data_IF_256586597902
#
_entry.id   IF_256586597902
#
_cell.length_a   1.000
_cell.length_b   1.000
_cell.length_c   1.000
_cell.angle_alpha   90.00
_cell.angle_beta   90.00
_cell.angle_gamma   90.00
#
_symmetry.space_group_name_H-M   'P 1'
#
loop_
_entity.id
_entity.type
_entity.pdbx_description
1 polymer ?
#
# COMPACT_ATOMS: atom_id res chain seq x y z
N UNK A 1 -24.39 20.12 -13.31
CA UNK A 1 -24.81 18.92 -13.66
C UNK A 1 -24.07 18.24 -12.58
N UNK A 2 -24.66 17.14 -11.60
CA UNK A 2 -24.28 17.13 -10.48
C UNK A 2 -23.74 15.38 -11.00
N UNK A 3 -22.76 14.76 -10.05
CA UNK A 3 -22.69 13.31 -10.36
C UNK A 3 -23.50 12.72 -9.85
N UNK A 4 -23.42 11.32 -10.85
CA UNK A 4 -24.86 10.20 -10.39
C UNK A 4 -23.90 9.48 -9.25
N UNK A 5 -23.37 9.15 -8.14
CA UNK A 5 -22.90 8.07 -7.02
C UNK A 5 -24.00 7.23 -7.47
N UNK A 6 -23.39 5.74 -7.71
CA UNK A 6 -23.77 4.42 -7.61
C UNK A 6 -23.84 4.47 -5.82
N UNK A 7 -25.10 3.81 -4.49
CA UNK A 7 -24.67 3.42 -3.44
C UNK A 7 -26.14 3.49 -2.97
N UNK A 8 -27.02 3.76 -3.39
CA UNK A 8 -28.47 4.28 -2.24
C UNK A 8 -29.65 4.22 -2.78
N UNK A 9 -30.49 3.62 -2.77
CA UNK A 9 -31.86 4.05 -3.46
C UNK A 9 -32.25 5.32 -2.93
N UNK A 10 -32.72 6.04 -3.99
CA UNK A 10 -33.45 7.82 -3.70
C UNK A 10 -34.79 7.33 -2.74
N UNK A 11 -34.71 7.93 -1.56
CA UNK A 11 -35.89 7.82 -1.03
C UNK A 11 -37.25 8.04 -1.68
N UNK A 12 -37.84 7.73 -1.70
CA UNK A 12 -39.41 8.31 -2.35
C UNK A 12 -40.39 8.67 -1.30
N UNK A 13 -41.49 9.29 -1.53
CA UNK A 13 -42.87 9.97 -1.41
C UNK A 13 -43.72 9.46 -1.76
N UNK A 14 -45.18 9.68 -1.01
CA UNK A 14 -46.04 9.16 -2.04
C UNK A 14 -46.70 10.97 -2.42
N UNK A 15 -47.25 10.77 -3.66
CA UNK A 15 -47.75 12.17 -4.13
C UNK A 15 -49.40 12.37 -3.42
N UNK A 16 -49.88 13.49 -2.70
CA UNK A 16 -50.85 13.87 -1.60
C UNK A 16 -51.82 13.45 -2.75
N UNK A 17 -52.14 14.41 -4.09
CA UNK A 17 -53.24 13.66 -4.64
C UNK A 17 -53.30 12.44 -5.67
N UNK A 18 -52.18 12.03 -6.26
CA UNK A 18 -52.57 10.52 -7.20
C UNK A 18 -51.96 9.79 -7.05
N UNK A 19 -51.47 9.39 -5.21
CA UNK A 19 -50.93 8.52 -4.05
C UNK A 19 -49.62 7.60 -5.17
N UNK A 20 -49.10 8.49 -6.29
CA UNK A 20 -48.18 7.61 -7.28
C UNK A 20 -46.63 7.87 -6.24
N UNK A 21 -45.67 7.02 -6.14
CA UNK A 21 -44.21 7.66 -6.03
C UNK A 21 -43.19 8.23 -6.86
N UNK A 22 -42.89 9.15 -5.79
CA UNK A 22 -42.26 10.36 -6.65
C UNK A 22 -40.79 10.30 -4.71
N UNK A 23 -39.69 10.92 -5.62
CA UNK A 23 -38.93 11.58 -4.65
C UNK A 23 -38.93 12.10 -3.96
N UNK A 24 -38.14 12.28 -2.64
CA UNK A 24 -38.55 13.31 -1.59
C UNK A 24 -38.09 14.52 -1.91
N UNK A 25 -36.82 14.78 -2.91
CA UNK A 25 -36.57 15.75 -3.28
C UNK A 25 -37.47 16.38 -4.78
N UNK A 26 -38.26 15.83 -5.32
CA UNK A 26 -39.13 16.22 -6.06
C UNK A 26 -40.03 17.42 -5.59
N UNK A 27 -40.23 18.16 -6.36
CA UNK A 27 -41.35 19.80 -6.03
C UNK A 27 -42.44 19.52 -7.19
N UNK A 28 -42.54 18.29 -8.07
CA UNK A 28 -43.64 18.37 -8.92
C UNK A 28 -43.57 16.95 -9.38
N UNK A 29 -45.27 16.53 -9.33
CA UNK A 29 -45.85 15.06 -9.35
C UNK A 29 -45.27 14.55 -11.00
N UNK A 30 -44.19 13.47 -11.24
CA UNK A 30 -44.43 13.12 -12.55
C UNK A 30 -45.65 12.88 -13.37
N UNK A 31 -46.64 12.24 -12.70
CA UNK A 31 -47.68 11.48 -12.85
C UNK A 31 -48.82 12.45 -13.19
N UNK A 32 -49.23 13.14 -12.33
CA UNK A 32 -50.29 14.20 -12.20
C UNK A 32 -50.11 15.47 -12.56
N UNK A 33 -48.34 16.46 -13.05
CA UNK A 33 -48.22 17.75 -13.03
C UNK A 33 -48.47 18.49 -11.76
N UNK A 34 -48.79 17.83 -10.79
CA UNK A 34 -49.36 18.71 -9.86
C UNK A 34 -47.80 19.30 -8.34
N UNK A 35 -47.91 20.18 -8.04
CA UNK A 35 -47.04 20.92 -7.35
C UNK A 35 -46.60 20.65 -6.22
N UNK A 36 -45.99 19.39 -5.75
CA UNK A 36 -45.82 18.81 -4.53
C UNK A 36 -44.74 19.59 -3.81
N UNK A 37 -45.56 20.22 -2.67
CA UNK A 37 -44.32 21.44 -2.17
C UNK A 37 -43.27 20.84 -1.26
N UNK A 38 -42.30 21.33 -1.50
CA UNK A 38 -41.09 20.97 -0.77
C UNK A 38 -41.05 20.36 0.73
N UNK A 39 -40.53 19.49 1.02
CA UNK A 39 -40.19 19.05 2.30
C UNK A 39 -39.86 20.44 3.11
N UNK A 40 -40.42 20.65 4.53
CA UNK A 40 -39.65 21.53 5.29
C UNK A 40 -38.79 20.39 5.63
N UNK A 41 -37.20 20.25 5.11
CA UNK A 41 -36.21 20.48 5.85
C UNK A 41 -36.62 20.05 7.09
N UNK A 42 -36.91 18.89 7.89
CA UNK A 42 -37.18 18.80 9.05
C UNK A 42 -36.04 18.61 10.09
N UNK A 43 -35.93 19.44 10.61
CA UNK A 43 -34.25 20.26 10.84
C UNK A 43 -33.62 19.11 10.98
N UNK A 44 -32.43 18.39 10.65
CA UNK A 44 -31.55 17.39 10.48
C UNK A 44 -30.87 17.04 12.17
N UNK A 45 -30.94 16.02 12.55
CA UNK A 45 -30.82 15.48 14.09
C UNK A 45 -29.78 14.86 13.72
N UNK A 46 -28.16 16.03 13.13
CA UNK A 46 -26.97 15.29 13.16
C UNK A 46 -26.92 14.96 14.49
N UNK A 47 -26.84 13.15 14.74
CA UNK A 47 -26.31 12.67 15.70
C UNK A 47 -24.71 12.93 15.51
N UNK A 48 -24.39 13.07 16.69
CA UNK A 48 -22.83 13.73 17.19
C UNK A 48 -21.80 12.63 15.89
N UNK A 49 -22.21 11.59 15.84
CA UNK A 49 -21.20 10.80 15.20
C UNK A 49 -21.40 11.27 13.53
N UNK A 50 -21.92 12.23 13.33
CA UNK A 50 -21.93 13.19 11.59
C UNK A 50 -21.18 14.68 11.76
N UNK A 51 -21.45 14.83 13.59
CA UNK A 51 -20.30 16.20 13.18
C UNK A 51 -18.77 16.31 14.03
N UNK A 52 -18.53 15.09 13.67
CA UNK A 52 -17.18 14.71 13.98
C UNK A 52 -16.78 14.42 15.66
N UNK A 53 -17.69 14.33 16.25
CA UNK A 53 -18.04 13.66 17.55
C UNK A 53 -16.75 13.08 17.85
N UNK A 54 -15.76 12.89 18.99
CA UNK A 54 -13.81 12.48 18.96
C UNK A 54 -14.67 10.94 19.19
N UNK A 55 -14.44 10.13 18.42
CA UNK A 55 -14.65 8.51 18.62
C UNK A 55 -13.28 8.00 19.37
N UNK A 56 -13.76 8.52 20.53
CA UNK A 56 -13.66 7.46 21.83
C UNK A 56 -13.64 5.62 21.10
N UNK A 57 -13.16 5.71 20.18
CA UNK A 57 -12.57 3.65 20.28
C UNK A 57 -12.04 3.84 21.49
N UNK A 58 -13.07 2.57 22.49
CA UNK A 58 -12.85 2.12 23.44
C UNK A 58 -11.51 1.07 22.82
N UNK A 59 -10.31 1.45 22.50
CA UNK A 59 -9.38 0.17 22.68
C UNK A 59 -9.19 -0.35 24.24
N UNK A 60 -9.46 -1.74 23.63
CA UNK A 60 -9.37 -2.91 24.18
C UNK A 60 -8.24 -3.33 23.73
N UNK A 61 -7.01 -3.29 25.20
CA UNK A 61 -5.69 -4.25 24.13
C UNK A 61 -6.20 -5.41 23.91
N UNK A 62 -5.26 -6.15 22.83
CA UNK A 62 -5.52 -7.24 22.79
C UNK A 62 -5.22 -8.30 24.38
N UNK A 63 -5.66 -9.49 23.89
CA UNK A 63 -5.36 -10.28 25.80
C UNK A 63 -3.99 -10.02 25.72
N UNK A 64 -3.40 -10.50 25.00
CA UNK A 64 -1.58 -10.64 24.69
C UNK A 64 -0.74 -9.67 25.39
N UNK A 65 -1.60 -8.29 25.76
CA UNK A 65 -1.30 -6.75 26.06
C UNK A 65 -0.97 -6.90 27.60
N UNK A 66 -2.40 -7.49 27.51
CA UNK A 66 -2.94 -7.30 29.45
C UNK A 66 -2.38 -8.19 29.75
N UNK A 67 -2.07 -9.53 29.41
CA UNK A 67 -1.23 -10.55 29.44
C UNK A 67 0.60 -10.12 30.13
N UNK A 68 0.64 -9.30 29.19
CA UNK A 68 2.30 -8.56 29.27
C UNK A 68 2.36 -8.01 29.90
N UNK A 69 1.33 -7.14 30.53
CA UNK A 69 1.37 -6.01 31.52
C UNK A 69 0.84 -6.81 33.03
N UNK A 70 0.43 -7.82 33.34
CA UNK A 70 0.23 -8.52 34.15
C UNK A 70 1.58 -8.89 34.45
N UNK A 71 2.37 -9.64 34.03
CA UNK A 71 3.26 -10.72 33.91
C UNK A 71 4.54 -9.62 34.28
N UNK A 72 4.34 -8.31 33.94
CA UNK A 72 5.33 -7.38 34.07
C UNK A 72 5.31 -6.59 35.81
N UNK A 73 3.86 -6.90 35.83
CA UNK A 73 3.59 -6.27 37.31
C UNK A 73 3.97 -7.08 38.07
N UNK A 74 3.67 -8.53 37.80
CA UNK A 74 4.36 -9.55 38.54
C UNK A 74 5.67 -9.38 38.81
N UNK A 75 6.71 -9.63 38.08
CA UNK A 75 8.27 -9.38 38.02
C UNK A 75 8.42 -8.46 38.73
N UNK A 76 7.87 -7.01 38.75
CA UNK A 76 8.22 -6.03 39.82
C UNK A 76 7.67 -5.79 40.67
N UNK A 77 6.92 -6.52 41.23
CA UNK A 77 6.27 -7.26 42.58
C UNK A 77 7.39 -7.68 43.11
N UNK A 78 7.80 -8.85 42.40
CA UNK A 78 8.80 -10.25 43.01
C UNK A 78 10.11 -9.34 43.05
N UNK A 79 11.13 -8.67 42.36
CA UNK A 79 12.00 -8.02 42.37
C UNK A 79 11.83 -7.12 43.84
N UNK A 80 11.01 -5.82 43.98
CA UNK A 80 10.55 -5.32 45.13
C UNK A 80 10.58 -6.28 46.25
N UNK A 81 9.85 -7.50 46.33
CA UNK A 81 9.98 -8.24 47.13
C UNK A 81 11.08 -9.10 47.86
N UNK A 82 12.29 -9.08 46.62
CA UNK A 82 13.55 -9.85 46.69
C UNK A 82 14.41 -8.92 47.41
N UNK A 83 13.97 -7.68 46.80
CA UNK A 83 15.13 -6.67 47.51
C UNK A 83 15.14 -6.16 49.29
N UNK A 84 14.26 -6.69 49.61
CA UNK A 84 13.88 -5.78 51.03
C UNK A 84 14.88 -7.36 52.03
N UNK A 85 14.70 -8.50 51.35
CA UNK A 85 15.22 -9.85 51.97
C UNK A 85 16.97 -10.06 51.58
N UNK A 86 17.37 -9.36 50.76
CA UNK A 86 19.14 -9.34 50.49
C UNK A 86 19.64 -8.58 51.76
N UNK A 87 20.28 -9.72 52.70
CA UNK A 87 21.43 -8.84 53.57
C UNK A 87 22.51 -8.23 52.87
N UNK A 88 22.84 -7.23 53.44
CA UNK A 88 24.04 -5.93 52.52
C UNK A 88 24.92 -6.83 52.43
N UNK A 89 25.58 -7.29 52.12
CA UNK A 89 27.02 -8.03 51.80
C UNK A 89 27.84 -7.08 51.46
N UNK A 90 28.50 -5.99 51.96
CA UNK A 90 29.54 -4.93 51.19
C UNK A 90 30.31 -5.31 50.30
N UNK A 91 30.53 -4.65 49.43
CA UNK A 91 31.13 -4.84 47.98
C UNK A 91 31.16 -3.47 47.78
N UNK A 92 32.07 -2.44 48.51
CA UNK A 92 32.92 -1.29 47.18
C UNK A 92 33.97 -1.55 46.93
N UNK A 93 33.64 -0.75 45.72
CA UNK A 93 35.27 -0.26 44.71
C UNK A 93 35.08 0.41 43.72
N UNK A 94 35.72 1.17 42.36
CA UNK A 94 35.78 1.81 41.45
C UNK A 94 34.35 1.85 40.88
N UNK A 95 33.97 3.08 41.13
CA UNK A 95 34.88 4.74 40.85
C UNK A 95 34.57 5.06 39.22
N UNK A 96 33.34 5.74 39.31
CA UNK A 96 33.54 6.50 37.65
C UNK A 96 34.72 7.23 37.50
N UNK A 97 34.80 7.81 36.14
CA UNK A 97 35.32 9.13 35.97
C UNK A 97 34.34 8.83 34.12
N UNK A 98 33.09 9.54 34.15
CA UNK A 98 32.76 10.23 32.94
C UNK A 98 33.52 11.52 33.22
N UNK A 99 33.58 12.52 31.44
CA UNK A 99 34.19 13.39 31.16
C UNK A 99 32.90 14.11 30.30
N UNK A 100 32.35 15.60 30.93
CA UNK A 100 31.72 16.76 29.69
C UNK A 100 32.13 17.92 29.84
N UNK A 101 32.70 18.31 28.70
CA UNK A 101 33.08 19.54 28.16
C UNK A 101 32.16 20.33 26.99
N UNK A 102 31.96 21.65 27.35
CA UNK A 102 31.16 22.35 26.16
C UNK A 102 32.18 23.02 25.42
N UNK A 103 31.28 22.91 23.78
CA UNK A 103 31.27 24.54 22.99
C UNK A 103 32.85 25.32 22.51
N UNK A 104 32.87 25.63 21.39
CA UNK A 104 32.47 26.90 20.47
C UNK A 104 32.68 26.54 19.29
N UNK A 105 31.75 27.74 18.31
CA UNK A 105 31.89 28.48 17.74
C UNK A 105 32.72 27.95 16.25
N UNK A 106 32.67 27.87 14.64
CA UNK A 106 31.63 28.34 13.89
C UNK A 106 32.35 27.45 12.84
N UNK A 107 31.41 27.78 11.42
CA UNK A 107 29.86 27.90 11.17
C UNK A 107 29.55 26.81 9.70
N UNK A 108 28.62 27.10 9.08
CA UNK A 108 27.94 28.29 8.34
C UNK A 108 26.76 27.40 7.53
N UNK A 109 26.05 28.52 7.00
CA UNK A 109 25.52 27.68 5.79
C UNK A 109 23.82 27.64 4.95
N UNK A 110 22.83 28.37 4.63
CA UNK A 110 21.56 28.57 4.41
C UNK A 110 20.83 27.33 4.87
N UNK A 111 19.63 28.16 5.43
CA UNK A 111 17.69 28.04 4.95
C UNK A 111 17.06 27.13 5.66
N UNK A 112 15.43 26.97 5.98
CA UNK A 112 14.33 26.55 5.60
C UNK A 112 14.08 25.72 6.86
N UNK A 113 13.31 26.10 7.49
CA UNK A 113 11.95 26.23 8.36
C UNK A 113 11.62 24.47 8.91
N UNK A 114 11.84 24.50 10.15
CA UNK A 114 10.92 24.21 11.36
C UNK A 114 10.26 22.90 11.96
N UNK A 115 9.79 22.89 12.96
CA UNK A 115 8.84 21.98 13.71
C UNK A 115 10.12 20.86 14.09
N UNK A 116 10.69 21.19 15.18
CA UNK A 116 11.05 19.73 16.38
C UNK A 116 10.17 20.22 17.50
N UNK A 117 10.31 18.66 18.10
CA UNK A 117 8.76 18.69 19.19
C UNK A 117 9.24 18.96 20.07
N UNK A 118 7.90 19.62 21.29
CA UNK A 118 8.80 19.75 22.47
C UNK A 118 8.72 18.93 23.58
N UNK A 119 9.88 19.07 24.44
CA UNK A 119 9.93 17.54 24.93
C UNK A 119 9.95 18.58 26.79
N UNK A 120 8.90 18.12 27.68
CA UNK A 120 9.20 18.85 28.82
C UNK A 120 9.93 19.09 29.46
N UNK A 121 10.19 20.02 30.22
CA UNK A 121 11.29 21.19 30.97
C UNK A 121 11.37 19.85 32.32
N UNK A 122 12.74 19.86 32.52
CA UNK A 122 13.30 18.93 33.73
C UNK A 122 12.47 19.61 35.00
N UNK A 123 12.17 19.41 35.58
CA UNK A 123 11.75 20.19 37.23
C UNK A 123 12.49 20.21 38.25
N UNK A 124 12.43 21.50 38.58
CA UNK A 124 14.21 22.23 39.54
C UNK A 124 14.14 20.62 40.80
N UNK A 125 13.57 20.14 41.10
CA UNK A 125 13.46 19.60 42.23
C UNK A 125 14.53 18.05 41.79
N UNK A 126 14.56 17.97 40.42
CA UNK A 126 15.74 16.59 40.10
C UNK A 126 17.08 17.33 39.99
N UNK A 127 17.39 18.83 39.94
CA UNK A 127 18.73 19.26 39.76
C UNK A 127 19.33 19.33 41.27
N UNK A 128 17.97 19.64 42.27
CA UNK A 128 18.66 19.78 43.99
C UNK A 128 19.29 18.51 44.12
N UNK A 129 18.49 17.23 44.03
CA UNK A 129 19.35 15.98 43.90
C UNK A 129 21.02 15.82 43.59
N UNK A 130 21.12 16.32 42.39
CA UNK A 130 22.30 15.68 41.91
C UNK A 130 23.60 16.83 42.24
N UNK A 131 23.35 18.00 42.98
CA UNK A 131 24.11 18.73 44.12
C UNK A 131 24.97 18.05 45.14
N UNK A 132 24.54 17.12 45.69
CA UNK A 132 24.50 16.43 47.12
C UNK A 132 25.23 15.26 46.71
N UNK A 133 26.50 15.00 46.36
CA UNK A 133 27.74 13.90 46.73
C UNK A 133 29.34 14.60 46.19
N UNK A 134 29.60 14.73 47.50
CA UNK A 134 31.37 14.36 47.45
C UNK A 134 32.00 14.70 49.15
N UNK A 135 32.11 14.06 50.45
CA UNK A 135 32.71 14.35 51.27
C UNK A 135 34.30 14.74 51.19
N UNK A 136 34.38 15.94 51.78
CA UNK A 136 35.77 16.22 51.80
C UNK A 136 36.40 15.53 53.16
N UNK A 137 37.96 14.74 52.70
CA UNK A 137 38.37 14.17 53.70
C UNK A 137 40.02 13.96 53.02
N UNK A 138 41.38 13.85 53.48
CA UNK A 138 42.07 14.67 54.34
C UNK A 138 43.27 15.32 53.88
N UNK A 139 43.61 16.37 54.77
CA UNK A 139 44.94 16.82 54.34
C UNK A 139 46.19 15.95 54.38
N UNK A 140 46.99 16.00 53.39
CA UNK A 140 48.13 15.19 53.24
C UNK A 140 49.30 16.28 53.36
N UNK A 141 50.87 15.86 53.37
CA UNK A 141 51.80 16.39 54.21
C UNK A 141 52.35 17.12 53.04
N UNK A 142 53.46 18.08 53.09
CA UNK A 142 54.48 18.74 52.18
C UNK A 142 55.46 17.91 51.84
N UNK A 143 55.99 17.91 50.46
CA UNK A 143 57.14 16.80 50.26
C UNK A 143 58.11 17.77 50.49
N UNK A 144 59.32 16.89 50.54
CA UNK A 144 60.41 17.76 51.21
C UNK A 144 60.88 18.42 49.47
N UNK A 145 61.86 19.40 49.52
CA UNK A 145 62.50 19.78 48.31
C UNK A 145 63.80 18.73 47.84
N UNK A 146 63.12 18.28 46.63
CA UNK A 146 64.25 18.08 46.11
C UNK A 146 64.82 18.59 44.65
N UNK A 147 65.85 18.24 44.42
CA UNK A 147 66.89 19.46 43.73
C UNK A 147 66.36 19.51 42.22
N UNK A 148 66.41 20.15 41.49
CA UNK A 148 65.61 21.44 40.85
C UNK A 148 65.74 20.62 39.13
N UNK A 149 66.74 19.98 39.16
CA UNK A 149 67.12 19.55 38.05
C UNK A 149 66.28 18.29 37.14
N UNK A 150 66.26 17.30 38.55
CA UNK A 150 65.14 15.76 38.58
C UNK A 150 63.99 16.21 37.82
N UNK A 151 63.61 17.67 38.34
CA UNK A 151 61.60 17.86 37.69
C UNK A 151 61.65 18.13 36.66
N UNK A 152 62.32 18.69 35.33
CA UNK A 152 62.69 18.64 33.91
C UNK A 152 63.08 17.26 33.59
N UNK A 153 63.86 16.44 34.40
CA UNK A 153 64.07 15.31 33.53
C UNK A 153 62.68 14.09 33.61
N UNK A 154 61.99 14.19 35.03
CA UNK A 154 60.51 13.53 34.90
C UNK A 154 59.27 14.35 34.00
N UNK A 155 59.49 15.55 34.12
CA UNK A 155 58.19 16.15 32.89
C UNK A 155 58.93 15.94 31.72
N UNK A 156 59.92 15.77 31.22
CA UNK A 156 60.28 15.79 29.64
C UNK A 156 59.97 13.70 29.22
N UNK A 157 60.71 13.08 30.05
CA UNK A 157 60.26 11.75 30.19
C UNK A 157 58.64 11.40 30.39
N UNK A 158 58.10 12.00 31.20
CA UNK A 158 56.33 11.72 31.01
C UNK A 158 56.07 12.39 29.63
N UNK A 159 56.11 13.77 29.30
CA UNK A 159 55.67 14.00 28.01
C UNK A 159 56.26 13.13 26.96
N UNK A 160 57.58 12.97 26.57
CA UNK A 160 57.84 11.47 25.41
C UNK A 160 56.87 10.64 26.07
N UNK A 161 56.65 9.69 26.63
CA UNK A 161 56.01 8.47 27.08
C UNK A 161 54.55 8.82 26.56
N UNK A 162 53.61 10.16 26.65
CA UNK A 162 52.14 10.45 26.48
C UNK A 162 52.14 11.08 25.19
N UNK A 163 53.39 11.01 24.81
CA UNK A 163 53.73 11.45 22.79
C UNK A 163 53.80 9.86 22.12
N UNK A 164 54.71 8.93 22.83
CA UNK A 164 54.45 7.46 22.33
C UNK A 164 53.02 6.97 22.88
N UNK A 165 52.91 7.12 23.73
CA UNK A 165 51.61 6.34 23.86
C UNK A 165 50.00 6.77 23.04
N UNK A 166 50.33 8.23 22.55
CA UNK A 166 49.38 8.97 21.86
C UNK A 166 49.63 8.20 20.12
N UNK A 167 50.62 8.26 20.06
CA UNK A 167 51.40 7.48 18.34
C UNK A 167 50.47 6.32 18.16
N UNK A 168 50.64 5.17 19.47
CA UNK A 168 50.68 4.20 19.36
C UNK A 168 49.15 3.81 19.19
N UNK A 169 48.61 4.80 19.96
CA UNK A 169 46.61 4.35 20.73
C UNK A 169 46.12 5.04 19.16
N UNK A 170 46.58 6.08 18.46
CA UNK A 170 45.92 6.69 17.31
C UNK A 170 46.46 5.45 16.35
N UNK A 171 47.61 4.94 15.97
CA UNK A 171 47.80 4.16 14.93
C UNK A 171 46.29 2.51 15.25
N UNK A 172 46.97 2.18 16.55
CA UNK A 172 46.25 0.81 16.54
C UNK A 172 44.72 0.56 16.94
N UNK A 173 44.60 1.91 17.77
CA UNK A 173 42.59 2.45 17.66
C UNK A 173 41.97 2.30 16.83
N UNK A 174 42.88 3.17 15.56
CA UNK A 174 42.37 4.05 14.24
C UNK A 174 41.79 2.19 13.48
N UNK A 175 42.81 1.99 13.65
CA UNK A 175 42.18 0.33 13.09
C UNK A 175 41.61 -0.09 13.84
N UNK A 176 41.04 -0.63 14.82
CA UNK A 176 40.31 -1.64 15.47
C UNK A 176 38.52 -0.54 15.46
N UNK A 177 38.71 0.59 15.53
CA UNK A 177 37.55 1.17 15.54
C UNK A 177 37.65 1.74 13.67
N UNK A 178 38.06 1.28 12.79
CA UNK A 178 37.86 1.15 11.47
C UNK A 178 36.99 -0.24 11.27
N UNK A 179 37.74 -1.07 11.59
CA UNK A 179 36.63 -2.70 11.60
C UNK A 179 35.69 -2.64 12.45
N UNK A 180 35.37 -1.88 13.73
CA UNK A 180 34.41 -2.07 14.30
C UNK A 180 32.92 -1.08 13.60
N UNK A 181 33.36 -0.17 12.83
CA UNK A 181 32.60 1.00 12.34
C UNK A 181 32.27 -0.26 10.90
N UNK A 182 33.36 -0.90 10.59
CA UNK A 182 32.94 -1.60 9.37
C UNK A 182 32.28 -2.70 9.26
N UNK A 183 31.82 -3.38 10.81
CA UNK A 183 31.27 -4.61 11.45
C UNK A 183 29.96 -4.19 11.84
N UNK A 184 29.60 -2.30 12.05
CA UNK A 184 28.45 -2.22 12.55
C UNK A 184 28.50 -1.47 11.19
N UNK A 185 28.10 -1.30 9.89
CA UNK A 185 28.04 -1.10 8.45
C UNK A 185 28.07 -2.23 7.52
N UNK A 186 28.52 -3.45 7.69
CA UNK A 186 28.14 -4.69 7.89
C UNK A 186 27.17 -5.47 8.91
N UNK A 187 26.29 -4.32 9.26
CA UNK A 187 25.14 -5.37 9.64
C UNK A 187 24.55 -5.91 8.74
N UNK A 188 24.13 -7.34 8.90
CA UNK A 188 24.00 -7.82 8.15
C UNK A 188 22.70 -7.03 7.36
N UNK A 189 22.79 -6.96 6.06
CA UNK A 189 21.41 -6.17 5.49
C UNK A 189 20.43 -7.52 5.16
N UNK A 190 20.14 -7.62 5.80
CA UNK A 190 18.67 -9.01 6.11
C UNK A 190 18.06 -9.16 4.52
N UNK A 191 18.87 -10.13 3.61
CA UNK A 191 18.43 -9.84 2.53
C UNK A 191 16.98 -10.50 2.55
N UNK A 192 16.21 -9.66 2.14
CA UNK A 192 15.20 -9.48 1.38
C UNK A 192 14.61 -11.12 0.68
N UNK A 193 14.08 -11.80 1.16
CA UNK A 193 13.51 -13.19 -0.11
C UNK A 193 12.59 -13.04 -0.61
N UNK A 194 12.51 -12.97 -1.70
CA UNK A 194 11.18 -12.81 -2.56
C UNK A 194 10.16 -13.86 -2.52
N UNK A 195 9.24 -13.64 -1.78
CA UNK A 195 8.38 -14.85 -1.54
C UNK A 195 7.37 -15.48 -2.99
N UNK A 196 7.58 -14.66 -3.97
CA UNK A 196 6.56 -14.77 -5.20
C UNK A 196 6.87 -16.03 -6.09
N UNK A 197 8.15 -16.85 -6.17
CA UNK A 197 8.54 -17.94 -6.52
C UNK A 197 7.63 -19.06 -5.44
N UNK A 198 7.75 -18.74 -4.27
CA UNK A 198 6.94 -19.66 -3.25
C UNK A 198 5.37 -19.83 -3.54
N UNK A 199 4.76 -18.55 -3.44
CA UNK A 199 3.49 -18.29 -4.05
C UNK A 199 2.84 -19.09 -5.54
N UNK A 200 4.17 -18.13 -6.68
CA UNK A 200 3.66 -19.03 -7.97
C UNK A 200 3.45 -20.92 -7.89
N UNK A 201 4.18 -21.54 -7.22
CA UNK A 201 4.76 -22.78 -7.09
C UNK A 201 3.34 -23.34 -6.27
N UNK A 202 2.59 -22.65 -5.49
CA UNK A 202 1.80 -23.19 -4.51
C UNK A 202 0.36 -23.01 -5.86
N UNK A 203 0.69 -22.25 -7.02
CA UNK A 203 -0.56 -21.75 -7.60
C UNK A 203 -1.45 -20.65 -6.56
N UNK A 204 -0.88 -20.01 -6.09
CA UNK A 204 -1.46 -18.82 -5.64
C UNK A 204 -1.78 -17.82 -5.92
N UNK A 205 -2.01 -16.30 -5.63
CA UNK A 205 -2.49 -15.46 -6.57
C UNK A 205 -1.80 -14.75 -7.46
N UNK A 206 -2.09 -14.52 -8.67
CA UNK A 206 -0.91 -13.71 -9.25
C UNK A 206 -0.55 -12.23 -9.04
N UNK A 207 -1.48 -11.41 -8.63
CA UNK A 207 -2.02 -10.37 -8.28
C UNK A 207 -0.86 -10.33 -6.77
N UNK A 208 -0.69 -11.02 -5.58
CA UNK A 208 -0.37 -11.32 -4.23
C UNK A 208 1.06 -11.97 -4.99
N UNK A 209 1.89 -12.19 -5.70
CA UNK A 209 3.26 -13.08 -6.27
C UNK A 209 3.46 -11.23 -6.98
N UNK A 210 2.69 -10.73 -7.82
CA UNK A 210 3.39 -9.74 -8.32
C UNK A 210 3.65 -8.35 -7.51
N UNK A 211 2.90 -8.28 -6.24
CA UNK A 211 3.18 -7.21 -5.33
C UNK A 211 4.45 -7.83 -4.09
N UNK A 212 4.49 -8.87 -4.01
CA UNK A 212 5.84 -9.71 -3.75
C UNK A 212 6.82 -9.07 -4.11
N UNK A 213 7.06 -9.42 -5.36
CA UNK A 213 7.84 -9.32 -6.41
C UNK A 213 8.54 -7.67 -6.14
N UNK A 214 7.63 -6.64 -6.28
CA UNK A 214 7.73 -5.23 -6.49
C UNK A 214 8.33 -4.94 -5.02
N UNK A 215 7.94 -5.40 -3.76
CA UNK A 215 8.39 -5.42 -2.22
C UNK A 215 9.63 -5.66 -2.40
N UNK A 216 9.98 -7.46 -2.67
CA UNK A 216 11.35 -7.32 -2.90
C UNK A 216 12.50 -6.63 -3.45
N UNK A 217 11.78 -6.13 -5.06
CA UNK A 217 12.81 -5.36 -5.79
C UNK A 217 12.89 -4.07 -5.09
N UNK A 218 12.22 -3.40 -4.28
CA UNK A 218 12.15 -2.17 -3.57
C UNK A 218 13.28 -2.37 -2.67
N UNK A 219 13.36 -3.21 -1.96
CA UNK A 219 14.56 -3.85 -0.41
C UNK A 219 15.54 -3.92 -1.35
N UNK A 220 15.71 -4.99 -1.87
CA UNK A 220 17.20 -5.49 -2.90
C UNK A 220 16.84 -5.20 -4.39
N UNK A 221 17.16 -4.17 -5.02
CA UNK A 221 16.83 -4.37 -6.36
C UNK A 221 18.68 -5.33 -7.61
N UNK A 222 17.86 -6.72 -7.08
CA UNK A 222 18.89 -7.64 -7.42
C UNK A 222 18.42 -7.98 -9.05
N UNK A 223 19.62 -8.02 -9.96
CA UNK A 223 19.18 -9.04 -11.12
C UNK A 223 17.89 -9.88 -11.23
N UNK A 224 18.28 -10.66 -10.31
CA UNK A 224 17.19 -11.86 -9.89
C UNK A 224 15.99 -11.51 -9.60
N UNK A 225 15.89 -10.65 -9.12
CA UNK A 225 14.60 -10.19 -8.44
C UNK A 225 14.09 -9.67 -9.67
N UNK A 226 14.58 -8.70 -10.51
CA UNK A 226 14.30 -8.15 -11.61
C UNK A 226 13.68 -9.36 -12.50
N UNK A 227 14.22 -10.51 -12.58
CA UNK A 227 13.85 -11.78 -13.57
C UNK A 227 13.00 -12.23 -12.95
N UNK A 228 12.72 -12.26 -11.67
CA UNK A 228 11.59 -13.29 -11.62
C UNK A 228 10.11 -12.29 -11.53
N UNK A 229 9.90 -10.39 -11.00
CA UNK A 229 8.80 -9.22 -11.61
C UNK A 229 8.64 -10.28 -13.14
N UNK A 230 9.92 -9.92 -14.06
CA UNK A 230 9.59 -10.34 -15.54
C UNK A 230 9.13 -11.56 -15.58
N UNK A 231 9.61 -12.63 -15.14
CA UNK A 231 8.74 -13.61 -15.32
C UNK A 231 7.25 -13.97 -14.46
N UNK A 232 6.40 -13.29 -13.42
CA UNK A 232 5.68 -13.17 -12.85
C UNK A 232 4.44 -12.42 -13.71
N UNK A 233 5.26 -11.15 -14.30
CA UNK A 233 4.13 -9.87 -15.63
C UNK A 233 4.21 -10.65 -17.10
N UNK A 234 4.80 -11.96 -17.11
CA UNK A 234 4.91 -12.62 -18.21
C UNK A 234 3.53 -13.80 -18.00
N UNK A 235 3.66 -14.28 -16.89
CA UNK A 235 2.57 -15.19 -16.06
C UNK A 235 1.11 -14.68 -16.49
N UNK A 236 1.07 -13.39 -15.86
CA UNK A 236 -0.72 -12.71 -15.85
C UNK A 236 -0.16 -12.20 -17.44
N UNK A 237 0.62 -12.02 -18.30
CA UNK A 237 -0.01 -11.81 -19.45
C UNK A 237 -0.39 -12.82 -20.13
N UNK A 238 0.15 -13.92 -19.97
CA UNK A 238 0.00 -15.40 -20.59
C UNK A 238 -1.53 -15.87 -20.04
N UNK A 239 -1.82 -15.65 -18.41
CA UNK A 239 -3.18 -15.75 -17.85
C UNK A 239 -4.20 -14.75 -18.71
N UNK A 240 -4.11 -13.40 -19.02
CA UNK A 240 -4.91 -13.02 -19.60
C UNK A 240 -5.08 -13.17 -20.73
N UNK A 241 -4.32 -13.44 -21.79
CA UNK A 241 -4.25 -14.12 -23.07
C UNK A 241 -4.91 -15.36 -22.86
N UNK A 242 -5.13 -16.28 -21.93
CA UNK A 242 -5.41 -17.49 -21.88
C UNK A 242 -7.60 -17.22 -21.84
N UNK A 243 -7.41 -16.33 -20.94
CA UNK A 243 -8.90 -16.08 -20.43
C UNK A 243 -9.35 -15.51 -22.20
N UNK A 244 -8.33 -14.55 -22.41
CA UNK A 244 -8.96 -14.11 -23.94
C UNK A 244 -9.46 -14.74 -25.15
N UNK A 245 -8.74 -16.24 -25.22
CA UNK A 245 -8.32 -17.25 -26.30
C UNK A 245 -9.30 -18.44 -25.54
N UNK A 246 -9.65 -18.45 -24.74
CA UNK A 246 -10.29 -19.68 -24.48
C UNK A 246 -11.45 -20.41 -24.65
N UNK A 247 -11.93 -21.38 -24.73
CA UNK A 247 -12.59 -22.31 -25.81
C UNK A 247 -13.22 -23.42 -25.16
N UNK A 248 -14.71 -23.86 -24.34
CA UNK A 248 -15.54 -22.67 -24.99
C UNK A 248 -15.36 -21.23 -24.40
N UNK A 249 -15.63 -20.18 -25.26
CA UNK A 249 -15.29 -18.80 -24.81
C UNK A 249 -16.65 -18.42 -23.87
N UNK A 250 -17.28 -18.21 -22.95
CA UNK A 250 -17.64 -17.59 -22.15
C UNK A 250 -17.44 -15.94 -21.74
N UNK A 251 -18.49 -15.07 -21.89
CA UNK A 251 -18.31 -13.56 -20.77
C UNK A 251 -17.57 -13.54 -19.77
N UNK A 252 -17.68 -14.74 -18.63
CA UNK A 252 -16.88 -14.28 -17.71
C UNK A 252 -15.21 -14.75 -17.73
N UNK A 253 -15.08 -14.96 -18.63
CA UNK A 253 -13.13 -15.39 -19.13
C UNK A 253 -13.17 -13.31 -19.29
N UNK A 254 -13.70 -12.73 -19.93
CA UNK A 254 -13.64 -11.44 -20.58
C UNK A 254 -13.74 -10.19 -18.95
N UNK A 255 -14.99 -10.65 -18.17
CA UNK A 255 -14.71 -9.94 -17.25
C UNK A 255 -13.37 -10.18 -16.51
N UNK A 256 -13.29 -11.40 -15.75
CA UNK A 256 -12.05 -12.09 -15.19
C UNK A 256 -10.57 -11.55 -15.65
N UNK A 257 -10.43 -11.35 -17.06
CA UNK A 257 -9.49 -11.02 -17.93
C UNK A 257 -9.26 -9.36 -17.50
N UNK A 258 -10.74 -9.13 -17.66
CA UNK A 258 -10.83 -7.18 -17.10
C UNK A 258 -10.36 -6.98 -15.83
N UNK A 259 -10.84 -7.51 -14.74
CA UNK A 259 -10.32 -7.70 -13.31
C UNK A 259 -9.02 -7.68 -13.30
N UNK A 260 -8.42 -8.94 -13.74
CA UNK A 260 -7.18 -9.03 -13.74
C UNK A 260 -6.09 -7.72 -14.26
N UNK A 261 -5.81 -7.49 -14.78
CA UNK A 261 -5.46 -6.61 -16.10
C UNK A 261 -5.40 -5.39 -15.69
N UNK A 262 -6.92 -5.08 -14.81
CA UNK A 262 -6.97 -3.78 -14.12
C UNK A 262 -6.51 -3.36 -12.71
N UNK A 263 -5.95 -4.94 -12.06
CA UNK A 263 -5.13 -4.81 -10.92
C UNK A 263 -3.95 -4.94 -11.58
N UNK A 264 -3.52 -5.83 -12.16
CA UNK A 264 -1.87 -5.50 -12.42
C UNK A 264 -1.74 -3.90 -12.91
N UNK A 265 -2.50 -3.79 -14.05
CA UNK A 265 -2.09 -2.35 -14.43
C UNK A 265 -1.81 -1.30 -12.99
N UNK A 266 -2.84 -1.51 -12.26
CA UNK A 266 -2.70 -0.59 -10.95
C UNK A 266 -1.66 -1.12 -9.47
N UNK A 267 -1.48 -2.13 -9.55
CA UNK A 267 -0.20 -2.88 -8.80
C UNK A 267 1.14 -2.02 -9.73
N UNK A 268 1.32 -2.68 -10.45
CA UNK A 268 2.58 -2.66 -11.86
C UNK A 268 2.14 -1.80 -13.14
N UNK A 269 1.82 -0.61 -12.76
CA UNK A 269 1.65 0.82 -13.90
C UNK A 269 2.85 0.58 -15.00
N UNK A 270 3.39 -0.18 -15.19
CA UNK A 270 4.20 -0.46 -16.79
C UNK A 270 3.60 -0.43 -17.80
N UNK A 271 4.21 0.19 -18.99
CA UNK A 271 3.46 0.44 -20.24
C UNK A 271 3.30 -0.80 -20.70
N UNK A 272 3.81 -1.99 -20.19
CA UNK A 272 3.34 -3.87 -21.06
C UNK A 272 2.11 -3.85 -20.35
N UNK A 273 1.91 -3.39 -18.92
CA UNK A 273 0.74 -3.77 -18.18
C UNK A 273 -0.33 -2.61 -18.38
N UNK A 274 0.05 -1.83 -18.79
CA UNK A 274 -0.99 -0.69 -19.15
C UNK A 274 -1.57 -0.72 -20.46
N UNK A 275 -1.00 -1.33 -21.10
CA UNK A 275 -0.85 -1.62 -23.30
C UNK A 275 -2.18 -2.89 -23.08
N UNK A 276 -1.48 -3.83 -21.94
CA UNK A 276 -2.16 -5.15 -22.28
C UNK A 276 -3.59 -4.51 -21.67
N UNK A 277 -3.90 -3.93 -20.41
CA UNK A 277 -5.12 -3.62 -20.15
C UNK A 277 -5.87 -2.55 -21.04
N UNK A 278 -5.26 -1.94 -22.41
CA UNK A 278 -5.61 -1.18 -22.89
C UNK A 278 -6.42 -2.17 -24.06
N UNK A 279 -5.55 -3.13 -24.10
CA UNK A 279 -6.28 -4.42 -24.81
C UNK A 279 -7.08 -4.87 -24.85
N UNK A 280 -7.93 -5.36 -23.35
CA UNK A 280 -8.59 -6.04 -22.57
C UNK A 280 -9.65 -4.94 -22.59
N UNK A 281 -9.26 -3.85 -22.45
CA UNK A 281 -10.34 -2.83 -22.20
C UNK A 281 -11.42 -2.62 -23.61
N UNK A 282 -10.50 -2.39 -24.88
CA UNK A 282 -10.96 -2.61 -26.19
C UNK A 282 -11.58 -4.14 -26.48
N UNK A 283 -11.78 -5.21 -26.10
CA UNK A 283 -12.55 -6.33 -25.86
C UNK A 283 -13.79 -6.18 -25.37
N UNK A 284 -13.12 -5.13 -23.82
CA UNK A 284 -14.79 -5.04 -23.26
C UNK A 284 -16.01 -4.40 -24.22
N UNK A 285 -15.30 -3.33 -24.69
CA UNK A 285 -16.03 -2.13 -25.59
C UNK A 285 -16.90 -3.10 -26.40
N UNK A 286 -16.17 -3.94 -27.81
CA UNK A 286 -16.42 -5.05 -28.91
C UNK A 286 -17.47 -5.35 -28.50
N UNK A 287 -17.34 -6.40 -27.03
CA UNK A 287 -18.17 -7.14 -26.78
C UNK A 287 -19.52 -6.70 -26.41
N UNK A 288 -19.42 -5.42 -26.02
CA UNK A 288 -20.92 -4.47 -25.69
C UNK A 288 -21.79 -3.97 -26.56
N UNK A 289 -21.60 -4.57 -27.64
CA UNK A 289 -22.79 -4.20 -28.85
C UNK A 289 -23.97 -5.28 -28.45
N UNK A 290 -25.44 -4.38 -28.87
CA UNK A 290 -25.87 -5.42 -28.79
C UNK A 290 -27.22 -5.44 -30.15
N UNK A 291 -27.59 -6.10 -30.00
CA UNK A 291 -28.66 -6.74 -31.82
C UNK A 291 -30.14 -5.58 -30.82
N UNK A 292 -30.23 -4.82 -31.35
CA UNK A 292 -31.62 -4.01 -31.38
C UNK A 292 -32.74 -4.71 -32.17
N UNK A 293 -32.67 -4.95 -33.36
CA UNK A 293 -34.31 -5.32 -33.92
C UNK A 293 -33.24 -6.35 -35.18
N UNK A 294 -34.22 -7.24 -35.22
CA UNK A 294 -33.97 -8.48 -36.22
C UNK A 294 -35.31 -8.60 -37.43
N UNK A 295 -35.26 -8.55 -38.70
CA UNK A 295 -35.54 -8.00 -39.67
C UNK A 295 -35.70 -10.07 -40.62
N UNK A 296 -36.80 -10.94 -40.62
CA UNK A 296 -36.67 -11.68 -41.05
C UNK A 296 -36.54 -12.13 -42.92
N UNK A 297 -37.49 -11.10 -42.73
CA UNK A 297 -38.23 -11.14 -44.28
C UNK A 297 -37.78 -9.33 -44.45
N UNK A 298 -37.72 -9.10 -45.58
CA UNK A 298 -37.27 -10.12 -46.66
C UNK A 298 -35.47 -10.61 -46.67
N UNK A 299 -34.78 -10.24 -46.56
CA UNK A 299 -33.42 -9.68 -46.63
C UNK A 299 -32.70 -10.24 -45.42
N UNK A 300 -32.93 -10.77 -44.25
CA UNK A 300 -32.67 -11.45 -43.14
C UNK A 300 -31.60 -10.34 -42.59
N UNK A 301 -32.40 -8.87 -41.95
CA UNK A 301 -30.68 -7.76 -42.05
C UNK A 301 -31.20 -8.14 -39.95
N UNK A 302 -30.20 -7.75 -39.47
CA UNK A 302 -30.13 -7.41 -38.26
C UNK A 302 -29.41 -5.94 -37.67
N UNK A 303 -29.85 -5.33 -36.76
CA UNK A 303 -29.53 -3.92 -36.64
C UNK A 303 -28.73 -4.00 -35.49
N UNK A 304 -27.35 -3.66 -35.15
CA UNK A 304 -26.38 -3.92 -34.42
C UNK A 304 -26.50 -2.31 -33.76
N UNK A 305 -26.31 -2.15 -32.67
CA UNK A 305 -25.88 -0.76 -31.47
C UNK A 305 -24.77 -0.94 -31.31
N UNK A 306 -23.59 -0.47 -31.83
CA UNK A 306 -22.36 -0.32 -31.67
C UNK A 306 -21.85 0.61 -30.17
N UNK A 307 -21.08 0.27 -29.51
CA UNK A 307 -20.33 1.11 -28.13
C UNK A 307 -19.05 1.26 -28.61
N UNK A 308 -18.82 2.27 -28.84
CA UNK A 308 -17.23 2.85 -29.17
C UNK A 308 -16.90 3.78 -28.08
N UNK A 309 -15.68 4.23 -27.39
CA UNK A 309 -15.35 4.73 -26.41
C UNK A 309 -15.01 6.01 -27.28
N UNK A 310 -14.26 6.23 -28.57
CA UNK A 310 -14.17 7.62 -29.21
C UNK A 310 -14.58 7.40 -30.38
N UNK A 311 -15.80 6.87 -30.62
CA UNK A 311 -17.21 7.04 -31.72
C UNK A 311 -18.18 7.77 -31.27
N UNK A 312 -19.08 8.12 -31.95
CA UNK A 312 -20.73 8.77 -31.39
C UNK A 312 -21.36 6.90 -31.81
N UNK A 313 -22.34 6.45 -31.04
CA UNK A 313 -23.01 5.42 -30.94
C UNK A 313 -23.60 5.11 -32.73
N UNK A 314 -22.99 4.14 -33.42
CA UNK A 314 -23.59 4.31 -34.16
C UNK A 314 -24.89 2.56 -34.22
N UNK A 315 -25.63 3.07 -35.01
CA UNK A 315 -26.36 2.12 -35.48
C UNK A 315 -26.03 1.29 -36.98
N UNK A 316 -26.11 0.02 -37.52
CA UNK A 316 -26.19 -0.47 -38.44
C UNK A 316 -26.54 -2.05 -38.69
N UNK A 317 -27.18 -1.82 -39.85
CA UNK A 317 -27.84 -2.63 -40.28
C UNK A 317 -26.81 -4.18 -41.21
N UNK A 318 -27.04 -5.49 -40.93
CA UNK A 318 -25.93 -6.07 -41.58
C UNK A 318 -27.26 -7.55 -42.10
N UNK A 319 -26.49 -8.02 -42.96
CA UNK A 319 -26.97 -9.27 -43.26
C UNK A 319 -26.27 -10.65 -43.05
N UNK A 320 -26.67 -11.68 -43.28
CA UNK A 320 -25.88 -12.96 -43.60
C UNK A 320 -24.85 -13.01 -44.19
N UNK A 321 -23.17 -13.20 -43.58
CA UNK A 321 -22.28 -12.85 -44.28
C UNK A 321 -21.43 -11.40 -44.23
N UNK A 322 -22.37 -10.40 -43.91
CA UNK A 322 -21.55 -9.18 -44.02
C UNK A 322 -20.72 -8.84 -42.73
N UNK A 323 -20.07 -8.55 -42.52
CA UNK A 323 -18.64 -7.88 -41.25
C UNK A 323 -18.85 -6.62 -40.64
N UNK A 324 -19.01 -6.86 -39.51
CA UNK A 324 -19.24 -5.83 -38.81
C UNK A 324 -17.33 -5.13 -38.18
N UNK A 325 -17.03 -4.15 -38.41
CA UNK A 325 -15.83 -3.49 -38.05
C UNK A 325 -14.78 -4.18 -38.44
N UNK A 326 -14.85 -5.56 -40.03
CA UNK A 326 -13.90 -6.07 -40.45
C UNK A 326 -13.49 -7.38 -39.44
N UNK A 327 -14.28 -7.54 -37.99
CA UNK A 327 -14.22 -8.38 -37.09
C UNK A 327 -14.89 -9.36 -37.07
N UNK A 328 -16.48 -9.12 -36.83
CA UNK A 328 -17.32 -9.76 -36.06
C UNK A 328 -18.61 -9.94 -37.58
N UNK A 329 -18.13 -11.18 -38.16
CA UNK A 329 -18.80 -11.78 -39.51
C UNK A 329 -20.49 -12.03 -38.90
N UNK A 330 -21.12 -11.91 -38.96
CA UNK A 330 -22.39 -12.44 -39.36
C UNK A 330 -22.63 -13.88 -40.12
N UNK A 331 -23.61 -14.68 -39.51
CA UNK A 331 -23.55 -16.08 -40.24
C UNK A 331 -24.66 -16.91 -39.98
N UNK A 332 -25.23 -16.41 -39.02
CA UNK A 332 -26.80 -16.76 -39.03
C UNK A 332 -28.05 -15.63 -38.19
N UNK A 333 -29.02 -15.26 -38.93
CA UNK A 333 -30.04 -14.69 -38.35
C UNK A 333 -31.44 -15.18 -38.16
N UNK A 334 -31.42 -15.82 -36.83
CA UNK A 334 -32.60 -16.03 -36.42
C UNK A 334 -33.76 -14.96 -35.59
N UNK A 335 -34.52 -15.46 -35.02
CA UNK A 335 -36.18 -14.33 -35.09
C UNK A 335 -35.91 -14.63 -33.18
N UNK A 336 -34.94 -15.20 -32.63
CA UNK A 336 -34.37 -15.28 -31.31
C UNK A 336 -33.29 -14.66 -31.06
N UNK A 337 -32.19 -15.06 -32.00
CA UNK A 337 -30.96 -14.36 -31.93
C UNK A 337 -29.98 -13.82 -33.07
N UNK A 338 -28.59 -13.46 -33.25
CA UNK A 338 -27.88 -13.46 -34.46
C UNK A 338 -26.69 -13.97 -33.60
N UNK A 339 -26.23 -15.17 -35.18
CA UNK A 339 -24.86 -16.02 -34.73
C UNK A 339 -23.47 -15.20 -35.05
N UNK A 340 -22.58 -14.83 -34.50
CA UNK A 340 -21.83 -13.93 -35.32
C UNK A 340 -20.32 -14.95 -34.43
N UNK A 341 -19.50 -15.29 -36.10
CA UNK A 341 -18.16 -15.78 -35.73
C UNK A 341 -17.52 -14.55 -35.43
N UNK A 342 -16.35 -14.23 -34.57
CA UNK A 342 -15.40 -13.47 -34.56
C UNK A 342 -14.40 -13.54 -34.80
N UNK A 343 -13.49 -13.02 -36.17
CA UNK A 343 -12.47 -13.68 -36.76
C UNK A 343 -11.22 -12.78 -36.43
N UNK A 344 -10.99 -11.90 -35.35
CA UNK A 344 -9.72 -12.11 -34.44
C UNK A 344 -9.26 -12.59 -33.69
N UNK A 345 -9.94 -13.20 -33.01
CA UNK A 345 -9.60 -14.08 -31.73
C UNK A 345 -10.05 -15.69 -31.82
N UNK A 346 -9.01 -16.08 -32.58
CA UNK A 346 -9.15 -17.66 -32.83
C UNK A 346 -9.09 -18.87 -31.42
N UNK A 347 -9.28 -19.60 -30.87
CA UNK A 347 -9.52 -20.53 -30.61
C UNK A 347 -8.23 -21.35 -30.56
N UNK A 348 -7.31 -22.61 -29.63
CA UNK A 348 -6.28 -22.74 -29.98
C UNK A 348 -6.13 -24.21 -30.92
N UNK A 349 -7.69 -24.03 -31.48
CA UNK A 349 -8.00 -25.15 -32.56
C UNK A 349 -8.05 -24.28 -33.53
N UNK A 350 -7.99 -22.85 -33.81
CA UNK A 350 -7.56 -22.46 -35.04
C UNK A 350 -9.04 -21.73 -35.88
N UNK A 351 -10.23 -22.39 -34.46
CA UNK A 351 -11.65 -22.09 -35.03
C UNK A 351 -11.70 -20.39 -34.52
N UNK A 352 -12.50 -19.56 -35.34
CA UNK A 352 -13.10 -18.44 -35.14
C UNK A 352 -14.38 -18.59 -33.83
N UNK A 353 -14.01 -17.60 -33.11
CA UNK A 353 -14.99 -17.79 -31.65
C UNK A 353 -16.31 -17.41 -32.18
N UNK A 354 -17.31 -18.63 -31.93
CA UNK A 354 -18.77 -18.28 -32.43
C UNK A 354 -19.33 -17.61 -31.28
N UNK A 355 -20.58 -16.77 -31.59
CA UNK A 355 -21.23 -15.66 -30.47
C UNK A 355 -22.51 -15.94 -30.57
N UNK A 356 -23.57 -15.71 -29.62
CA UNK A 356 -24.83 -15.42 -29.63
C UNK A 356 -25.26 -14.39 -29.48
N UNK A 357 -25.58 -13.80 -29.89
CA UNK A 357 -26.35 -12.14 -29.55
C UNK A 357 -27.81 -12.26 -29.45
N UNK A 358 -28.30 -12.64 -28.39
CA UNK A 358 -29.92 -12.41 -28.31
C UNK A 358 -30.09 -11.10 -28.58
N UNK A 359 -31.44 -11.03 -28.85
CA UNK A 359 -32.35 -9.88 -28.82
C UNK A 359 -32.60 -9.05 -27.11
N UNK A 360 -32.38 -8.15 -27.28
CA UNK A 360 -32.01 -7.36 -25.87
C UNK A 360 -31.03 -7.30 -25.27
N UNK A 361 -29.88 -8.10 -26.37
CA UNK A 361 -28.15 -7.32 -26.58
C UNK A 361 -27.70 -8.95 -25.22
N UNK A 362 -27.94 -9.57 -24.84
CA UNK A 362 -27.75 -11.22 -24.24
C UNK A 362 -26.73 -11.01 -24.62
N UNK A 363 -25.52 -12.02 -24.52
CA UNK A 363 -24.56 -12.47 -25.06
C UNK A 363 -24.07 -13.72 -24.27
N UNK A 364 -24.04 -14.89 -25.53
CA UNK A 364 -24.01 -15.99 -24.72
C UNK A 364 -22.59 -16.99 -25.85
N UNK A 365 -22.37 -18.20 -25.47
CA UNK A 365 -21.43 -19.11 -26.62
C UNK A 365 -22.46 -19.13 -27.30
N UNK A 366 -22.23 -19.83 -28.65
CA UNK A 366 -23.25 -20.84 -29.57
C UNK A 366 -22.46 -21.90 -29.78
N UNK A 367 -23.19 -22.76 -29.58
CA UNK A 367 -23.50 -24.02 -29.47
C UNK A 367 -24.17 -24.25 -30.62
#
# INVERSE_FOLDING_TARGET
MLGKTRGTPDKTRLCPSCRSEISVLATKCRYCGEEVGRPRDEARQFSISQLGGEHTNQYAPSGNVLEALESFRAEVLAEGAASEQRPQKKRRLLGRKAVAKEECHDSDGADSTSSSPTFPELDERSQALASLSIPRTPRRATPARTPPWRKSAYVFGAFVSAVVILFFGVTKGGAMIRDYLAKRNAVEQVRYLNLAPEILERNGDLIEALEATLLATKHNPSAENQRITGEVRKKIADKIDGLLNAYPWEKKHLDEASALASQAARVDPTEAMIAKKSEVDKEVFAYKMSCVEIKLTPERKAQFRLYDPEAPVKRTWLKENESLRGRFVVRHVRSDRVIVDDTRRMSPHRLPRRIAFLLHGDVRPAH
#
